data_IF_446779912287
#
_entry.id   IF_446779912287
#
_cell.length_a   1.000
_cell.length_b   1.000
_cell.length_c   1.000
_cell.angle_alpha   90.00
_cell.angle_beta   90.00
_cell.angle_gamma   90.00
#
_symmetry.space_group_name_H-M   'P 1'
#
loop_
_entity.id
_entity.type
_entity.pdbx_description
1 polymer ?
#
# COMPACT_ATOMS: atom_id res chain seq x y z
N UNK A 1 1.38 7.33 -18.13
CA UNK A 1 1.52 6.72 -19.48
C UNK A 1 2.86 5.31 -19.11
N UNK A 2 1.84 3.88 -19.49
CA UNK A 2 2.97 2.81 -18.88
C UNK A 2 3.15 2.10 -20.38
N UNK A 3 2.77 2.19 -21.31
CA UNK A 3 3.02 1.23 -22.43
C UNK A 3 4.53 1.39 -22.59
N UNK A 4 5.12 0.21 -22.84
CA UNK A 4 6.22 0.06 -23.40
C UNK A 4 7.40 0.63 -22.04
N UNK A 5 6.97 0.68 -20.60
CA UNK A 5 7.74 1.04 -19.50
C UNK A 5 8.01 -0.31 -18.89
N UNK A 6 8.99 -0.54 -18.43
CA UNK A 6 9.38 -2.35 -17.57
C UNK A 6 8.26 -1.90 -16.06
N UNK A 7 7.82 -3.46 -15.58
CA UNK A 7 7.95 -3.37 -14.47
C UNK A 7 8.48 -2.93 -13.24
N UNK A 8 7.91 -1.82 -12.21
CA UNK A 8 8.31 -1.51 -11.53
C UNK A 8 9.37 0.53 -11.59
N UNK A 9 9.29 0.48 -13.14
CA UNK A 9 9.97 1.78 -13.58
C UNK A 9 9.10 2.51 -13.61
N UNK A 10 9.47 4.25 -13.62
CA UNK A 10 9.06 5.32 -13.36
C UNK A 10 7.50 5.50 -14.51
N UNK A 11 6.50 6.16 -14.00
CA UNK A 11 5.52 6.21 -15.16
C UNK A 11 6.16 7.23 -15.99
N UNK A 12 5.66 7.45 -17.32
CA UNK A 12 6.25 8.04 -18.35
C UNK A 12 4.96 9.12 -18.30
N UNK A 13 5.07 10.60 -18.34
CA UNK A 13 4.36 11.63 -18.44
C UNK A 13 3.89 12.21 -17.30
N UNK A 14 2.77 13.28 -17.32
CA UNK A 14 2.32 13.94 -16.19
C UNK A 14 1.58 13.16 -15.37
N UNK A 15 1.88 12.93 -14.44
CA UNK A 15 1.42 12.12 -13.22
C UNK A 15 0.73 13.04 -11.74
N UNK A 16 0.97 14.19 -11.94
CA UNK A 16 0.84 15.23 -10.66
C UNK A 16 -0.28 15.23 -10.22
N UNK A 17 -1.58 14.31 -10.35
CA UNK A 17 -2.87 14.29 -9.57
C UNK A 17 -2.96 12.18 -9.47
N UNK A 18 -2.60 11.93 -9.59
CA UNK A 18 -2.76 10.11 -9.36
C UNK A 18 -2.08 9.80 -8.18
N UNK A 19 -1.20 10.41 -7.79
CA UNK A 19 -0.64 9.60 -6.39
C UNK A 19 -0.14 11.07 -5.46
N UNK A 20 -0.49 10.94 -4.60
CA UNK A 20 -0.17 12.06 -3.37
C UNK A 20 1.22 12.37 -3.79
N UNK A 21 1.36 13.73 -3.13
CA UNK A 21 2.46 14.59 -3.00
C UNK A 21 3.71 14.11 -2.38
N UNK A 22 4.80 13.58 -2.90
CA UNK A 22 5.85 13.04 -2.14
C UNK A 22 5.63 11.28 -2.65
N UNK A 23 4.92 10.59 -3.27
CA UNK A 23 4.73 8.88 -3.73
C UNK A 23 5.25 9.45 -5.04
N UNK A 24 5.85 8.25 -5.69
CA UNK A 24 6.13 8.38 -6.76
C UNK A 24 5.22 6.90 -7.54
N UNK A 25 4.95 7.45 -8.95
CA UNK A 25 3.95 6.62 -9.71
C UNK A 25 5.10 5.51 -10.14
N UNK A 26 4.66 4.36 -10.47
CA UNK A 26 5.41 2.99 -11.09
C UNK A 26 4.58 2.19 -11.86
N UNK A 27 5.12 1.86 -12.74
CA UNK A 27 4.59 1.33 -13.82
C UNK A 27 4.39 -0.70 -13.47
N UNK A 28 3.51 -1.39 -13.49
CA UNK A 28 3.34 -2.97 -13.45
C UNK A 28 2.09 -3.03 -14.58
N UNK A 29 2.23 -4.55 -15.22
CA UNK A 29 1.29 -4.61 -16.24
C UNK A 29 0.97 -3.81 -17.29
N UNK A 30 1.90 -2.66 -17.71
CA UNK A 30 1.23 -1.86 -18.35
C UNK A 30 0.25 -0.75 -17.79
N UNK A 31 -0.03 -0.74 -16.51
CA UNK A 31 -1.06 -0.13 -15.48
C UNK A 31 0.07 0.91 -14.52
N UNK A 32 -0.74 1.95 -14.55
CA UNK A 32 0.13 3.22 -13.15
C UNK A 32 -0.11 2.59 -12.27
N UNK A 33 0.71 2.28 -11.36
CA UNK A 33 0.00 1.94 -9.94
C UNK A 33 1.32 3.38 -9.08
N UNK A 34 0.62 3.44 -7.51
CA UNK A 34 1.03 4.59 -6.70
C UNK A 34 2.28 3.83 -5.62
N UNK A 35 3.41 4.29 -5.77
CA UNK A 35 4.70 2.89 -4.64
C UNK A 35 4.60 3.51 -3.70
N UNK A 36 3.87 3.31 -2.46
CA UNK A 36 3.28 3.01 -0.89
C UNK A 36 4.67 3.47 -0.33
N UNK A 37 4.84 4.15 0.50
CA UNK A 37 6.08 4.27 0.90
C UNK A 37 5.69 3.30 2.31
N UNK A 38 7.38 2.61 2.91
CA UNK A 38 7.38 1.71 4.05
C UNK A 38 8.26 2.21 4.90
N UNK A 39 7.92 2.30 5.95
CA UNK A 39 9.03 3.08 7.04
C UNK A 39 8.91 1.94 8.49
N UNK A 40 10.07 1.76 9.31
CA UNK A 40 9.94 0.84 9.97
C UNK A 40 10.48 1.74 11.44
N UNK A 41 9.82 2.01 12.29
CA UNK A 41 9.73 2.32 13.95
C UNK A 41 10.10 1.12 15.01
N UNK A 42 11.46 1.04 15.10
CA UNK A 42 11.60 0.14 16.01
C UNK A 42 11.81 -1.33 15.48
N UNK A 43 10.42 -1.91 16.56
CA UNK A 43 10.38 -3.46 15.23
C UNK A 43 8.94 -3.41 15.28
N UNK A 44 8.27 -2.19 14.21
CA UNK A 44 7.08 -1.88 14.04
C UNK A 44 7.20 -2.06 12.26
N UNK A 45 6.82 -2.26 11.66
CA UNK A 45 6.60 -2.45 10.50
C UNK A 45 5.37 -1.25 10.30
N UNK A 46 5.30 -0.35 8.95
CA UNK A 46 4.28 0.57 8.80
C UNK A 46 4.06 0.66 7.41
N UNK A 47 3.11 0.39 6.73
CA UNK A 47 2.96 0.73 5.48
C UNK A 47 1.66 1.41 4.98
N UNK A 48 1.93 2.42 3.85
CA UNK A 48 0.66 2.83 3.28
C UNK A 48 -0.29 1.50 2.26
N UNK A 49 -1.35 1.54 2.69
CA UNK A 49 -2.11 0.70 1.34
C UNK A 49 -3.17 1.65 1.08
N UNK A 50 -3.48 0.97 -0.14
CA UNK A 50 -5.08 1.54 -1.24
C UNK A 50 -4.65 2.26 -2.45
N UNK A 51 -5.21 2.72 -3.70
CA UNK A 51 -4.67 3.26 -4.36
C UNK A 51 -4.29 4.68 -4.37
N UNK A 52 -4.66 5.43 -3.52
CA UNK A 52 -4.12 6.34 -3.11
C UNK A 52 -3.13 6.55 -1.53
N UNK A 53 -2.99 5.52 -1.25
CA UNK A 53 -1.61 5.26 -0.31
C UNK A 53 -2.58 6.27 1.27
N UNK A 54 -3.84 6.03 1.36
CA UNK A 54 -4.31 7.03 2.62
C UNK A 54 -4.56 6.09 3.04
N UNK A 55 -4.31 4.82 3.26
CA UNK A 55 -4.57 3.62 4.55
C UNK A 55 -3.16 3.56 5.31
N UNK A 56 -3.00 4.15 6.69
CA UNK A 56 -1.89 3.83 7.22
C UNK A 56 -2.05 2.30 7.83
N UNK A 57 -1.43 1.05 7.81
CA UNK A 57 -1.49 -0.22 8.56
C UNK A 57 0.21 -0.72 9.03
N UNK A 58 -0.16 -1.25 9.71
CA UNK A 58 1.18 -1.89 10.62
C UNK A 58 0.75 -3.42 10.71
N UNK A 59 1.71 -4.37 11.18
CA UNK A 59 2.06 -5.65 11.49
C UNK A 59 0.95 -5.95 12.48
N UNK A 60 1.22 -4.69 13.44
CA UNK A 60 0.24 -4.86 14.75
C UNK A 60 -1.77 -5.23 14.15
N UNK A 61 -2.20 -3.81 13.29
CA UNK A 61 -3.34 -3.76 12.92
C UNK A 61 -3.84 -5.03 12.04
N UNK A 62 -2.77 -5.40 11.28
CA UNK A 62 -3.11 -6.68 10.57
C UNK A 62 -3.10 -8.14 11.37
N UNK A 63 -2.65 -8.57 12.72
CA UNK A 63 -2.83 -9.13 13.44
C UNK A 63 -4.03 -8.95 14.36
N UNK A 64 -4.40 -7.71 14.49
CA UNK A 64 -5.69 -7.29 15.35
C UNK A 64 -6.79 -7.94 14.43
N UNK A 65 -6.79 -7.54 13.21
CA UNK A 65 -7.97 -7.89 12.26
C UNK A 65 -8.05 -9.28 12.50
N UNK A 66 -6.95 -10.00 12.33
CA UNK A 66 -7.15 -11.63 11.88
C UNK A 66 -7.46 -12.11 13.20
N UNK A 67 -7.22 -11.63 14.84
CA UNK A 67 -7.24 -12.24 15.72
C UNK A 67 -8.64 -11.98 16.29
N UNK A 68 -8.86 -11.14 16.02
CA UNK A 68 -10.37 -10.27 16.44
C UNK A 68 -11.45 -11.27 16.23
N UNK A 69 -12.17 -11.75 15.34
CA UNK A 69 -13.35 -12.39 14.56
C UNK A 69 -12.76 -13.50 15.60
N UNK A 70 -11.65 -14.68 15.84
CA UNK A 70 -11.32 -15.72 16.31
C UNK A 70 -11.55 -15.83 17.40
N UNK A 71 -11.51 -14.52 17.86
CA UNK A 71 -11.64 -14.46 19.96
C UNK A 71 -12.82 -14.29 20.14
N UNK A 72 -13.66 -13.01 19.07
CA UNK A 72 -14.93 -13.28 19.41
C UNK A 72 -16.20 -14.54 19.06
N UNK A 73 -15.43 -15.26 18.04
CA UNK A 73 -16.28 -17.16 18.13
C UNK A 73 -15.84 -17.42 18.70
N UNK A 74 -14.65 -17.57 19.63
CA UNK A 74 -14.66 -18.30 20.32
C UNK A 74 -15.13 -18.22 22.10
N UNK A 75 -15.87 -17.23 22.47
CA UNK A 75 -17.04 -16.66 23.37
C UNK A 75 -18.36 -17.10 22.89
N UNK A 76 -18.69 -17.35 21.47
CA UNK A 76 -20.03 -18.00 21.15
C UNK A 76 -20.59 -18.89 21.25
N UNK A 77 -19.73 -19.94 21.80
CA UNK A 77 -19.19 -21.43 21.68
C UNK A 77 -19.39 -21.80 22.82
#
# INVERSE_FOLDING_TARGET
NCTGIGDFEDCSGNTDNFCPAGVSCQCKDEQPFCRCNYYRVGWKDYWYMGPKCDQLWSTVDLILVTVLPAVALSFVV
#
